data_IF_053957672188
#
_entry.id   IF_053957672188
#
_cell.length_a   1.000
_cell.length_b   1.000
_cell.length_c   1.000
_cell.angle_alpha   90.00
_cell.angle_beta   90.00
_cell.angle_gamma   90.00
#
_symmetry.space_group_name_H-M   'P 1'
#
loop_
_entity.id
_entity.type
_entity.pdbx_description
1 polymer ?
#
# COMPACT_ATOMS: atom_id res chain seq x y z
N UNK A 1 -18.24 -9.42 7.25
CA UNK A 1 -16.88 -9.35 6.67
C UNK A 1 -16.26 -10.58 5.09
N UNK A 2 -16.76 -10.03 4.03
CA UNK A 2 -16.01 -11.13 2.95
C UNK A 2 -15.01 -9.98 2.03
N UNK A 3 -14.22 -11.34 2.09
CA UNK A 3 -12.89 -10.85 1.72
C UNK A 3 -13.31 -11.36 0.27
N UNK A 4 -12.63 -10.28 -1.05
CA UNK A 4 -12.84 -10.72 -2.76
C UNK A 4 -11.77 -10.25 -2.97
N UNK A 5 -11.32 -10.68 -4.01
CA UNK A 5 -10.43 -10.13 -5.48
C UNK A 5 -10.74 -8.83 -5.64
N UNK A 6 -10.08 -7.87 -6.21
CA UNK A 6 -10.06 -6.56 -6.05
C UNK A 6 -11.29 -6.35 -7.79
N UNK A 7 -10.81 -7.27 -8.40
CA UNK A 7 -11.76 -7.45 -10.09
C UNK A 7 -12.73 -8.14 -9.53
N UNK A 8 -12.95 -8.39 -8.71
CA UNK A 8 -14.42 -8.90 -8.04
C UNK A 8 -15.60 -8.46 -7.35
N UNK A 9 -14.68 -7.06 -7.02
CA UNK A 9 -15.28 -6.24 -5.87
C UNK A 9 -16.84 -5.33 -6.63
N UNK A 10 -16.86 -5.51 -7.49
CA UNK A 10 -18.17 -4.38 -8.20
C UNK A 10 -19.18 -5.51 -8.61
N UNK A 11 -18.83 -6.23 -8.80
CA UNK A 11 -19.60 -7.56 -9.20
C UNK A 11 -20.27 -8.32 -8.10
N UNK A 12 -19.62 -8.35 -6.80
CA UNK A 12 -19.89 -8.68 -5.46
C UNK A 12 -21.36 -7.36 -4.93
N UNK A 13 -20.98 -5.99 -5.36
CA UNK A 13 -21.41 -5.28 -4.79
C UNK A 13 -23.10 -5.04 -5.43
N UNK A 14 -22.36 -5.58 -6.96
CA UNK A 14 -24.20 -5.60 -7.86
C UNK A 14 -24.89 -6.41 -7.81
N UNK A 15 -24.30 -7.80 -7.24
CA UNK A 15 -24.95 -8.76 -7.23
C UNK A 15 -25.72 -8.46 -5.68
N UNK A 16 -25.54 -7.78 -4.78
CA UNK A 16 -26.07 -7.56 -3.76
C UNK A 16 -25.36 -8.50 -2.17
N UNK A 17 -24.27 -9.01 -2.81
CA UNK A 17 -23.65 -9.62 -1.80
C UNK A 17 -23.12 -9.19 -0.73
N UNK A 18 -22.30 -7.95 -0.63
CA UNK A 18 -22.08 -6.97 -0.03
C UNK A 18 -22.76 -5.53 -0.84
N UNK A 19 -22.88 -5.12 0.58
CA UNK A 19 -23.73 -3.42 0.73
C UNK A 19 -22.46 -2.49 0.44
N UNK A 20 -21.28 -2.41 1.34
CA UNK A 20 -20.42 -1.45 0.96
C UNK A 20 -18.73 -2.10 0.55
N UNK A 21 -18.21 -1.70 -0.10
CA UNK A 21 -16.59 -1.91 -0.17
C UNK A 21 -16.12 -0.71 0.92
N UNK A 22 -15.39 -1.32 1.52
CA UNK A 22 -14.53 -0.52 2.46
C UNK A 22 -12.88 -1.28 1.88
N UNK A 23 -12.34 -0.64 1.06
CA UNK A 23 -10.84 -0.97 1.00
C UNK A 23 -10.21 0.14 0.06
N UNK A 24 -8.79 -0.29 -0.36
CA UNK A 24 -8.23 1.24 -1.15
C UNK A 24 -8.34 1.37 -2.31
N UNK A 25 -9.57 1.57 -2.84
CA UNK A 25 -10.70 1.65 -3.62
C UNK A 25 -10.34 3.59 -4.18
N UNK A 26 -10.03 3.41 -5.63
CA UNK A 26 -9.91 4.83 -6.30
C UNK A 26 -11.20 5.25 -6.52
N UNK A 27 -11.86 7.17 -6.41
CA UNK A 27 -12.47 7.27 -6.79
C UNK A 27 -13.30 7.04 -8.48
N UNK A 28 -14.50 6.38 -8.96
CA UNK A 28 -14.37 5.96 -10.29
C UNK A 28 -14.63 6.83 -10.75
N UNK A 29 -14.65 7.65 -12.31
CA UNK A 29 -14.89 8.32 -13.10
C UNK A 29 -16.27 8.71 -13.18
N UNK A 30 -16.66 7.99 -13.30
CA UNK A 30 -18.85 8.01 -12.88
C UNK A 30 -18.99 7.83 -11.46
N UNK A 31 -18.42 8.15 -10.62
CA UNK A 31 -18.40 7.94 -8.89
C UNK A 31 -20.03 8.07 -8.10
N UNK A 32 -20.69 9.21 -9.33
CA UNK A 32 -22.06 9.66 -8.87
C UNK A 32 -22.35 9.09 -6.84
N UNK A 33 -23.48 9.19 -7.18
CA UNK A 33 -24.26 9.14 -5.29
C UNK A 33 -23.94 7.62 -5.30
N UNK A 34 -22.65 6.79 -5.68
CA UNK A 34 -22.37 5.24 -5.07
C UNK A 34 -20.85 5.60 -3.88
N UNK A 35 -20.63 6.69 -3.83
CA UNK A 35 -19.21 6.80 -3.23
C UNK A 35 -19.58 7.74 -1.84
N UNK A 36 -18.43 6.97 -0.51
CA UNK A 36 -18.47 8.12 0.40
C UNK A 36 -17.30 9.42 -0.03
N UNK A 37 -17.69 10.73 0.68
CA UNK A 37 -16.15 11.37 0.94
C UNK A 37 -15.31 10.39 1.41
N UNK A 38 -14.13 11.33 0.20
CA UNK A 38 -12.23 11.02 0.49
C UNK A 38 -12.41 10.14 1.85
N UNK A 39 -11.33 9.35 2.09
CA UNK A 39 -10.90 9.13 3.30
C UNK A 39 -9.78 9.33 3.57
N UNK A 40 -9.37 9.72 2.53
CA UNK A 40 -7.99 9.69 2.41
C UNK A 40 -7.63 10.09 0.83
N UNK A 41 -6.20 10.89 0.92
CA UNK A 41 -5.82 11.20 -0.17
C UNK A 41 -4.35 10.50 -0.71
N UNK A 42 -4.25 10.07 -1.64
CA UNK A 42 -2.93 9.23 -2.39
C UNK A 42 -2.49 9.47 -3.82
N UNK A 43 -1.40 8.54 -3.73
CA UNK A 43 -0.62 9.34 -5.62
C UNK A 43 -0.29 8.05 -5.49
N UNK A 44 0.33 7.68 -6.96
CA UNK A 44 1.20 6.58 -7.33
C UNK A 44 2.71 7.40 -7.69
N UNK A 45 3.27 6.00 -7.39
CA UNK A 45 4.58 6.60 -7.18
C UNK A 45 5.59 5.69 -7.82
N UNK A 46 6.81 5.81 -8.49
CA UNK A 46 7.85 4.89 -8.71
C UNK A 46 8.95 4.97 -7.41
N UNK A 47 9.28 3.92 -7.71
CA UNK A 47 10.14 3.34 -6.78
C UNK A 47 11.35 2.15 -7.46
N UNK A 48 12.61 2.75 -7.36
CA UNK A 48 13.68 2.22 -7.87
C UNK A 48 14.87 2.05 -6.81
N UNK A 49 15.76 1.54 -6.80
CA UNK A 49 16.78 1.22 -6.08
C UNK A 49 18.01 2.55 -6.01
N UNK A 50 18.23 2.52 -4.66
CA UNK A 50 19.03 3.64 -4.31
C UNK A 50 20.18 3.76 -5.21
N UNK A 51 20.90 2.45 -5.94
CA UNK A 51 21.75 2.85 -6.79
C UNK A 51 21.57 3.04 -7.91
N UNK A 52 20.40 3.37 -8.22
CA UNK A 52 19.45 4.20 -9.59
C UNK A 52 19.96 5.60 -10.11
N UNK A 53 20.27 5.56 -10.88
CA UNK A 53 20.00 7.43 -11.37
C UNK A 53 18.61 8.02 -11.04
N UNK A 54 18.48 8.78 -10.33
CA UNK A 54 17.15 8.99 -10.11
C UNK A 54 16.62 9.84 -11.61
N UNK A 55 14.93 9.95 -11.30
CA UNK A 55 14.00 9.78 -12.47
C UNK A 55 14.05 11.34 -12.02
N UNK A 56 13.97 12.51 -12.62
CA UNK A 56 13.56 13.95 -12.96
C UNK A 56 12.33 14.35 -13.06
N UNK A 57 11.81 13.86 -14.26
CA UNK A 57 10.64 13.54 -14.62
C UNK A 57 9.91 12.67 -15.61
N UNK A 58 8.63 12.77 -16.07
CA UNK A 58 8.13 11.84 -16.92
C UNK A 58 8.99 11.50 -17.81
N UNK A 59 8.98 12.38 -18.44
CA UNK A 59 10.13 11.81 -20.17
C UNK A 59 11.23 10.67 -19.58
N UNK A 60 11.63 10.76 -18.87
CA UNK A 60 13.51 10.04 -18.12
C UNK A 60 12.64 8.12 -18.24
N UNK A 61 11.16 8.16 -18.70
CA UNK A 61 10.22 6.94 -18.67
C UNK A 61 10.23 6.49 -20.09
N UNK A 62 10.94 7.09 -21.00
CA UNK A 62 10.86 6.66 -22.38
C UNK A 62 12.26 5.52 -22.12
N UNK A 63 11.72 4.31 -23.12
CA UNK A 63 12.13 3.06 -23.03
C UNK A 63 12.66 2.30 -21.70
N UNK A 64 11.83 2.70 -20.57
CA UNK A 64 12.26 1.88 -19.07
C UNK A 64 11.12 0.97 -19.14
N UNK A 65 10.93 0.58 -18.46
CA UNK A 65 10.38 -1.37 -18.22
C UNK A 65 9.89 -0.37 -16.53
N UNK A 66 8.83 -0.47 -16.48
CA UNK A 66 7.54 -0.18 -15.21
C UNK A 66 6.95 -1.10 -14.81
N UNK A 67 7.09 -1.81 -13.64
CA UNK A 67 6.27 -3.17 -13.20
C UNK A 67 5.08 -2.59 -11.82
N UNK A 68 3.98 -3.23 -12.27
CA UNK A 68 3.26 -3.03 -11.11
C UNK A 68 2.12 -4.52 -10.75
N UNK A 69 1.46 -4.46 -9.69
CA UNK A 69 0.45 -5.50 -9.84
C UNK A 69 -0.13 -5.67 -10.12
N UNK A 70 -0.78 -6.74 -11.21
CA UNK A 70 -2.19 -7.03 -11.63
C UNK A 70 -2.72 -6.75 -10.97
N UNK A 71 -4.31 -6.08 -12.33
CA UNK A 71 -5.63 -5.47 -11.66
C UNK A 71 -5.34 -4.06 -10.41
N UNK A 72 -4.02 -3.38 -10.70
CA UNK A 72 -3.72 -3.12 -9.48
C UNK A 72 -4.31 -1.13 -10.21
N UNK A 73 -4.51 -0.31 -9.38
CA UNK A 73 -5.00 1.37 -9.80
C UNK A 73 -3.37 1.58 -10.66
N UNK A 74 -1.97 1.17 -10.21
CA UNK A 74 -1.10 1.94 -10.54
C UNK A 74 -0.96 1.03 -11.96
N UNK A 75 -1.24 -0.15 -12.61
CA UNK A 75 -1.21 -0.35 -13.62
C UNK A 75 -2.07 0.47 -14.59
N UNK A 76 -3.77 0.59 -13.91
CA UNK A 76 -3.85 1.88 -14.91
C UNK A 76 -3.53 3.15 -15.18
N UNK A 77 -2.63 3.52 -14.14
CA UNK A 77 -2.25 4.86 -14.83
C UNK A 77 -0.66 4.49 -15.55
N UNK A 78 -0.12 3.48 -15.16
CA UNK A 78 1.25 3.42 -16.23
C UNK A 78 0.30 3.05 -17.83
N UNK A 79 -0.73 2.60 -17.82
CA UNK A 79 -1.17 1.81 -19.36
C UNK A 79 -1.66 3.70 -19.71
N UNK A 80 -2.28 4.68 -19.21
CA UNK A 80 -2.55 5.67 -19.57
C UNK A 80 -1.65 6.58 -19.62
N UNK A 81 -0.24 6.60 -19.04
CA UNK A 81 1.01 6.76 -19.66
C UNK A 81 1.58 6.75 -20.77
N UNK A 82 1.40 5.12 -20.51
CA UNK A 82 1.81 4.62 -21.60
C UNK A 82 1.45 5.72 -23.27
N UNK A 83 0.04 5.51 -23.39
CA UNK A 83 -1.01 6.35 -24.04
C UNK A 83 0.35 7.60 -24.77
N UNK A 84 1.30 8.10 -23.41
CA UNK A 84 1.73 9.94 -23.76
C UNK A 84 2.90 9.43 -24.51
N UNK A 85 3.71 8.33 -23.74
CA UNK A 85 5.38 8.22 -23.42
C UNK A 85 5.35 6.52 -24.20
N UNK A 86 5.56 6.61 -26.02
CA UNK A 86 5.01 5.35 -26.46
C UNK A 86 6.06 4.43 -26.05
N UNK A 87 7.57 5.01 -25.58
CA UNK A 87 8.85 3.82 -25.72
C UNK A 87 8.71 3.10 -24.30
N UNK A 88 7.39 4.06 -23.24
CA UNK A 88 7.66 3.09 -22.17
C UNK A 88 7.16 1.70 -21.73
N UNK A 89 7.17 0.49 -21.44
CA UNK A 89 7.31 -0.36 -21.04
C UNK A 89 6.37 -0.98 -19.70
N UNK A 90 4.97 -1.49 -19.82
CA UNK A 90 4.65 -1.38 -18.70
C UNK A 90 4.56 -2.91 -18.60
N UNK A 91 4.82 -3.28 -17.74
CA UNK A 91 4.54 -5.22 -17.15
C UNK A 91 3.88 -5.58 -15.74
N UNK A 92 3.16 -6.25 -15.88
CA UNK A 92 2.44 -6.95 -14.91
C UNK A 92 3.47 -7.91 -14.17
N UNK A 93 3.04 -7.98 -12.97
CA UNK A 93 3.77 -8.81 -11.82
C UNK A 93 3.30 -10.02 -12.01
N UNK A 94 3.79 -11.53 -12.68
CA UNK A 94 3.37 -12.07 -13.06
C UNK A 94 3.31 -13.72 -12.23
N UNK A 95 4.72 -13.50 -11.29
CA UNK A 95 4.63 -14.09 -10.52
C UNK A 95 3.44 -14.63 -9.30
N UNK A 96 3.50 -15.74 -8.76
CA UNK A 96 2.44 -15.84 -7.61
C UNK A 96 3.06 -15.15 -6.45
N UNK A 97 3.74 -13.87 -6.58
CA UNK A 97 3.91 -13.37 -5.58
C UNK A 97 2.98 -11.48 -5.08
N UNK A 98 3.24 -11.83 -3.63
CA UNK A 98 2.68 -10.93 -3.45
C UNK A 98 3.11 -9.31 -3.71
N UNK A 99 3.35 -8.32 -3.01
CA UNK A 99 3.82 -7.09 -3.18
C UNK A 99 5.34 -7.06 -2.32
N UNK A 100 4.87 -7.83 -1.38
CA UNK A 100 6.63 -8.08 -0.73
C UNK A 100 7.58 -9.24 -1.68
N UNK A 101 7.24 -9.95 -2.52
CA UNK A 101 7.99 -10.41 -3.52
C UNK A 101 8.17 -9.48 -4.58
N UNK A 102 7.75 -8.84 -4.96
CA UNK A 102 7.91 -7.68 -6.04
C UNK A 102 8.93 -6.64 -5.04
N UNK A 103 8.71 -6.25 -4.34
CA UNK A 103 9.84 -5.39 -3.79
C UNK A 103 10.93 -5.98 -3.34
N UNK A 104 10.90 -7.65 -2.83
CA UNK A 104 12.56 -8.10 -3.13
C UNK A 104 12.99 -7.83 -4.52
N UNK A 105 12.55 -8.34 -5.21
CA UNK A 105 12.90 -8.47 -7.14
C UNK A 105 13.56 -6.87 -7.05
N UNK A 106 12.88 -5.83 -7.37
CA UNK A 106 12.89 -4.60 -7.14
C UNK A 106 14.68 -4.20 -6.04
N UNK A 107 14.24 -5.08 -5.29
CA UNK A 107 15.93 -4.45 -3.96
C UNK A 107 17.08 -5.08 -5.25
N UNK A 108 16.73 -6.65 -5.41
CA UNK A 108 17.96 -7.60 -5.87
C UNK A 108 18.55 -7.03 -7.56
N UNK A 109 17.70 -5.85 -7.89
CA UNK A 109 17.59 -5.26 -9.01
C UNK A 109 17.17 -6.02 -10.68
N UNK A 110 16.60 -7.43 -10.05
CA UNK A 110 15.84 -7.90 -11.06
C UNK A 110 14.88 -7.14 -11.75
N UNK A 111 14.25 -6.18 -11.18
CA UNK A 111 13.04 -5.33 -11.91
C UNK A 111 13.58 -3.76 -11.84
N UNK A 112 13.86 -3.09 -12.44
CA UNK A 112 14.31 -1.59 -12.92
C UNK A 112 13.38 -0.45 -12.25
N UNK A 113 12.35 -0.46 -12.32
CA UNK A 113 10.84 0.46 -11.37
C UNK A 113 9.88 -0.60 -11.35
N UNK A 114 9.38 0.29 -10.37
CA UNK A 114 7.87 -0.73 -9.59
C UNK A 114 7.02 0.57 -9.50
N UNK A 115 5.70 0.81 -9.67
CA UNK A 115 4.71 1.49 -9.00
C UNK A 115 3.72 1.27 -8.46
N UNK A 116 3.79 1.90 -7.20
CA UNK A 116 2.58 1.36 -5.99
C UNK A 116 2.20 2.52 -5.43
N UNK A 117 1.56 2.62 -4.61
CA UNK A 117 1.03 3.39 -4.00
C UNK A 117 1.48 4.60 -2.59
N UNK A 118 1.67 5.44 -2.81
CA UNK A 118 2.46 6.75 -2.18
C UNK A 118 2.47 5.98 -0.50
N UNK A 119 1.40 5.36 -0.15
CA UNK A 119 0.90 5.57 1.34
C UNK A 119 1.82 4.13 1.96
N UNK A 120 2.80 3.36 0.69
CA UNK A 120 3.40 2.15 0.49
C UNK A 120 4.58 2.25 0.51
N UNK A 121 5.29 3.55 0.74
CA UNK A 121 6.61 4.10 0.23
C UNK A 121 7.39 3.42 1.00
N UNK A 122 7.01 4.06 2.62
CA UNK A 122 7.32 3.77 4.10
C UNK A 122 7.57 2.28 4.23
N UNK A 123 6.92 1.57 4.22
CA UNK A 123 6.64 0.41 4.11
C UNK A 123 7.70 -0.23 3.48
N UNK A 124 7.34 -0.16 2.10
CA UNK A 124 8.73 -0.49 1.30
C UNK A 124 10.08 -0.89 1.65
N UNK A 125 10.41 1.15 1.76
CA UNK A 125 12.07 1.59 2.46
C UNK A 125 11.79 0.46 3.88
N UNK A 126 11.16 0.06 4.59
CA UNK A 126 11.46 -0.56 5.88
C UNK A 126 11.58 -2.03 5.38
N UNK A 127 11.00 -2.48 4.59
CA UNK A 127 11.01 -3.97 4.14
C UNK A 127 12.43 -4.48 3.20
N UNK A 128 12.85 -2.97 2.43
CA UNK A 128 13.40 -3.65 1.73
C UNK A 128 14.50 -2.37 1.78
N UNK A 129 15.43 -1.80 2.19
CA UNK A 129 16.28 -0.22 2.58
C UNK A 129 17.10 -0.27 1.93
N UNK A 130 16.98 -0.45 0.88
CA UNK A 130 18.00 0.02 -0.97
C UNK A 130 16.61 0.50 -1.67
N UNK A 131 15.41 0.54 -1.26
CA UNK A 131 14.49 1.25 -2.08
C UNK A 131 14.32 2.38 -1.92
N UNK A 132 13.52 3.37 -2.99
CA UNK A 132 13.41 5.01 -2.78
C UNK A 132 12.23 5.10 -4.02
N UNK A 133 11.59 6.49 -3.27
CA UNK A 133 10.96 6.92 -4.30
C UNK A 133 11.37 7.63 -4.74
N UNK A 134 11.44 7.57 -6.18
CA UNK A 134 11.95 8.60 -7.41
C UNK A 134 11.19 9.88 -7.89
N UNK A 135 10.12 9.45 -8.76
CA UNK A 135 8.95 10.18 -9.30
C UNK A 135 7.48 9.91 -9.19
N UNK A 136 7.37 11.22 -8.83
CA UNK A 136 5.05 10.49 -8.51
C UNK A 136 4.86 10.89 -9.78
N UNK A 137 3.86 9.41 -10.03
CA UNK A 137 3.29 9.80 -11.37
C UNK A 137 1.99 10.39 -11.69
N UNK A 138 1.25 10.83 -10.74
CA UNK A 138 -0.02 11.53 -10.80
C UNK A 138 -0.26 12.53 -9.84
N UNK A 139 -0.93 13.49 -9.33
CA UNK A 139 -1.77 14.31 -8.59
C UNK A 139 -2.40 13.58 -7.77
N UNK A 140 -2.75 13.44 -6.32
CA UNK A 140 -3.43 12.84 -5.45
C UNK A 140 -4.73 11.95 -5.72
N UNK A 141 -5.00 10.93 -5.23
CA UNK A 141 -6.23 10.46 -6.10
C UNK A 141 -7.07 10.41 -4.62
N UNK A 142 -7.92 10.51 -4.62
CA UNK A 142 -9.07 10.42 -3.45
C UNK A 142 -9.07 8.93 -3.47
N UNK A 143 -9.08 7.97 -2.01
CA UNK A 143 -9.29 6.85 -1.61
C UNK A 143 -10.78 6.98 -1.01
N UNK A 144 -11.92 6.16 -1.61
CA UNK A 144 -13.24 6.03 -0.83
C UNK A 144 -14.11 4.90 -1.01
N UNK A 145 -14.95 4.62 0.18
CA UNK A 145 -15.79 3.30 -0.11
C UNK A 145 -16.81 3.81 -0.51
N UNK A 146 -17.06 2.55 -1.34
CA UNK A 146 -18.25 2.63 -2.78
C UNK A 146 -19.50 1.28 -2.20
N UNK A 147 -20.70 1.98 -2.86
CA UNK A 147 -21.98 0.95 -2.24
C UNK A 147 -21.92 0.30 -3.88
N UNK A 148 -22.76 -0.80 -4.13
CA UNK A 148 -23.60 -0.71 -5.26
C UNK A 148 -24.11 -0.27 -6.01
N UNK A 149 -24.70 -0.30 -7.33
CA UNK A 149 -25.36 0.39 -8.23
C UNK A 149 -26.88 0.81 -7.82
N UNK A 150 -27.38 0.10 -7.00
CA UNK A 150 -28.52 0.66 -6.26
C UNK A 150 -28.20 0.76 -5.16
N UNK A 151 -27.67 1.62 -4.54
CA UNK A 151 -27.40 2.07 -3.30
C UNK A 151 -28.55 1.93 -1.76
N UNK A 152 -28.56 2.03 -0.94
CA UNK A 152 -29.29 2.15 0.37
C UNK A 152 -28.89 3.72 0.30
N UNK A 153 -29.94 4.85 0.11
CA UNK A 153 -29.64 6.00 0.52
C UNK A 153 -28.97 6.82 1.41
N UNK A 154 -29.88 5.71 2.71
CA UNK A 154 -30.04 5.91 4.36
C UNK A 154 -28.62 5.25 4.44
N UNK A 155 -28.21 4.20 3.68
CA UNK A 155 -26.71 3.37 4.39
C UNK A 155 -25.81 4.68 3.83
N UNK A 156 -26.09 5.15 2.84
CA UNK A 156 -24.91 5.95 2.31
C UNK A 156 -25.14 7.06 2.84
N UNK A 157 -26.03 7.57 3.55
CA UNK A 157 -26.26 8.86 4.33
C UNK A 157 -25.47 8.37 5.66
N UNK A 158 -25.37 7.68 6.12
CA UNK A 158 -24.88 7.74 7.51
C UNK A 158 -23.11 6.93 7.17
N UNK A 159 -23.23 6.61 6.59
CA UNK A 159 -21.42 5.90 5.89
C UNK A 159 -20.78 7.24 5.79
N UNK A 160 -21.81 8.15 5.03
CA UNK A 160 -21.07 9.51 4.89
C UNK A 160 -20.53 10.53 5.78
N UNK A 161 -21.91 10.26 6.82
CA UNK A 161 -21.68 11.37 7.50
C UNK A 161 -20.44 10.60 8.83
N UNK A 162 -20.42 9.61 9.22
CA UNK A 162 -19.61 8.65 9.47
C UNK A 162 -17.85 9.12 8.91
N UNK A 163 -17.63 9.19 8.03
CA UNK A 163 -16.36 9.26 7.40
C UNK A 163 -16.28 11.13 7.62
N UNK A 164 -17.15 11.80 7.33
CA UNK A 164 -17.21 13.25 7.66
C UNK A 164 -16.66 13.45 8.82
N UNK A 165 -17.43 13.08 9.94
CA UNK A 165 -17.01 13.05 11.76
C UNK A 165 -15.88 12.78 11.90
N UNK A 166 -15.38 11.34 11.68
CA UNK A 166 -14.30 10.50 11.93
C UNK A 166 -12.79 11.53 10.99
N UNK A 167 -13.06 12.59 9.71
CA UNK A 167 -11.95 13.39 9.60
C UNK A 167 -12.06 14.77 10.24
N UNK A 168 -13.36 15.12 11.06
CA UNK A 168 -13.24 16.33 11.80
C UNK A 168 -12.76 16.16 12.89
N UNK A 169 -12.98 14.85 14.00
CA UNK A 169 -12.62 14.55 15.00
C UNK A 169 -11.13 14.09 15.00
N UNK A 170 -10.55 14.12 13.78
CA UNK A 170 -9.19 13.16 13.93
C UNK A 170 -9.18 11.73 14.10
N UNK A 171 -10.29 11.19 14.01
CA UNK A 171 -10.52 9.67 14.25
C UNK A 171 -9.40 9.06 13.13
N UNK A 172 -9.50 9.72 11.67
CA UNK A 172 -8.89 8.76 10.71
C UNK A 172 -7.42 8.94 10.49
N UNK A 173 -7.35 10.22 11.35
CA UNK A 173 -5.88 10.02 11.54
C UNK A 173 -5.45 9.33 12.69
N UNK A 174 -5.61 9.33 13.59
CA UNK A 174 -5.31 8.34 14.59
C UNK A 174 -5.20 6.85 14.29
N UNK A 175 -6.40 6.81 13.54
CA UNK A 175 -6.08 5.07 12.62
C UNK A 175 -4.87 5.20 12.05
N UNK A 176 -5.15 6.39 10.58
CA UNK A 176 -3.51 6.30 10.48
C UNK A 176 -2.32 6.00 11.35
N UNK A 177 -2.28 6.89 12.06
CA UNK A 177 -0.51 6.90 12.98
C UNK A 177 -0.71 5.46 13.42
N UNK A 178 -2.11 4.70 13.84
CA UNK A 178 -1.93 3.14 15.13
C UNK A 178 -1.90 2.80 14.18
N UNK A 179 -1.66 2.73 12.14
CA UNK A 179 -1.48 1.20 11.29
C UNK A 179 -0.39 1.76 10.50
N UNK A 180 0.35 3.08 10.30
CA UNK A 180 1.29 3.30 9.57
C UNK A 180 2.27 4.66 10.13
N UNK A 181 1.85 5.24 11.93
CA UNK A 181 2.75 5.86 12.03
C UNK A 181 3.72 5.06 13.27
N UNK A 182 3.85 3.91 13.82
CA UNK A 182 5.14 3.51 13.79
C UNK A 182 6.19 3.32 12.57
N UNK A 183 5.82 3.38 11.75
CA UNK A 183 6.89 3.35 10.63
C UNK A 183 7.27 4.55 10.21
N UNK A 184 6.51 5.43 11.01
CA UNK A 184 7.40 7.10 10.13
C UNK A 184 8.45 7.74 11.33
N UNK A 185 8.16 6.57 12.72
CA UNK A 185 9.24 6.39 14.42
C UNK A 185 10.40 6.41 13.88
N UNK A 186 10.42 4.94 12.99
CA UNK A 186 11.51 4.48 12.92
C UNK A 186 12.20 4.80 11.96
N UNK A 187 13.63 5.44 12.30
CA UNK A 187 15.04 5.86 11.73
C UNK A 187 15.40 4.98 11.04
N UNK A 188 15.67 4.54 10.07
CA UNK A 188 16.66 3.61 9.13
C UNK A 188 17.76 3.00 9.49
N UNK A 189 18.39 3.51 10.41
CA UNK A 189 19.70 3.50 11.58
C UNK A 189 19.11 2.90 12.70
N UNK A 190 17.71 2.73 13.24
CA UNK A 190 16.98 1.84 14.70
C UNK A 190 16.71 0.35 13.27
N UNK A 191 16.22 0.86 12.56
CA UNK A 191 15.84 -0.81 11.68
C UNK A 191 17.33 -1.68 11.53
N UNK A 192 17.96 -0.95 10.95
CA UNK A 192 19.61 -1.33 10.93
C UNK A 192 19.98 -1.79 12.36
N UNK A 193 20.14 -1.63 13.51
CA UNK A 193 20.41 -1.48 14.24
C UNK A 193 20.04 -2.55 15.06
N UNK A 194 18.29 -2.47 14.94
CA UNK A 194 17.71 -3.74 15.49
C UNK A 194 17.71 -4.92 14.93
N UNK A 195 17.63 -5.24 13.51
CA UNK A 195 18.03 -6.21 12.78
C UNK A 195 19.47 -6.97 13.32
N UNK A 196 20.35 -6.01 12.92
CA UNK A 196 22.12 -6.39 13.92
C UNK A 196 21.89 -6.63 14.94
N UNK A 197 21.42 -6.51 15.70
CA UNK A 197 20.67 -7.12 17.63
C UNK A 197 19.66 -8.27 17.23
N UNK A 198 18.97 -8.64 16.52
CA UNK A 198 18.14 -9.63 16.43
C UNK A 198 19.60 -10.90 15.70
N UNK A 199 20.36 -10.65 15.27
CA UNK A 199 20.91 -11.48 14.84
C UNK A 199 22.06 -12.10 15.64
N UNK A 200 22.92 -10.78 16.30
CA UNK A 200 23.99 -10.73 17.57
C UNK A 200 23.63 -11.08 19.24
N UNK A 201 21.98 -10.28 19.39
CA UNK A 201 22.26 -10.66 20.91
C UNK A 201 20.66 -11.57 21.05
N UNK A 202 19.95 -11.47 20.24
CA UNK A 202 18.83 -12.64 20.25
C UNK A 202 18.96 -13.71 20.51
N UNK A 203 20.01 -14.79 19.88
CA UNK A 203 20.48 -16.03 20.32
C UNK A 203 20.75 -16.41 21.61
N UNK A 204 21.46 -15.52 22.23
CA UNK A 204 22.44 -14.97 23.69
C UNK A 204 21.16 -14.79 24.78
N UNK A 205 19.82 -14.38 23.94
CA UNK A 205 18.71 -14.22 25.24
C UNK A 205 17.67 -15.16 25.25
N UNK A 206 17.71 -16.00 24.03
CA UNK A 206 16.75 -16.92 23.30
C UNK A 206 16.27 -17.70 24.75
N UNK A 207 16.85 -18.48 25.18
CA UNK A 207 16.90 -19.20 26.16
C UNK A 207 15.66 -18.83 27.38
N UNK A 208 15.86 -17.32 27.72
CA UNK A 208 15.16 -16.74 28.86
C UNK A 208 14.06 -16.27 28.23
N UNK A 209 13.93 -15.73 27.08
CA UNK A 209 12.65 -15.34 26.64
C UNK A 209 11.17 -16.94 25.86
N UNK A 210 12.38 -18.01 26.30
CA UNK A 210 11.78 -19.28 26.19
C UNK A 210 11.15 -19.70 27.49
N UNK A 211 12.23 -19.23 28.31
CA UNK A 211 11.73 -19.85 30.13
C UNK A 211 10.36 -18.64 30.30
N UNK A 212 10.57 -17.14 29.97
CA UNK A 212 9.04 -16.39 29.95
C UNK A 212 7.87 -16.84 29.62
N UNK A 213 7.97 -17.22 28.26
CA UNK A 213 6.64 -17.75 27.80
C UNK A 213 6.54 -19.27 28.60
N UNK A 214 7.29 -19.76 29.17
CA UNK A 214 6.86 -20.88 29.87
C UNK A 214 5.93 -20.62 31.06
N UNK A 215 6.47 -19.40 31.94
CA UNK A 215 5.57 -18.61 33.12
C UNK A 215 4.42 -17.92 32.59
N UNK A 216 4.94 -17.10 31.33
CA UNK A 216 3.47 -16.36 30.99
C UNK A 216 2.91 -16.81 30.11
N UNK A 217 2.47 -17.82 29.25
CA UNK A 217 1.60 -18.23 28.31
C UNK A 217 1.90 -17.74 27.21
N UNK A 218 3.11 -16.00 26.97
CA UNK A 218 3.18 -15.46 26.08
C UNK A 218 3.69 -16.19 25.07
N UNK A 219 3.91 -16.09 23.89
CA UNK A 219 4.81 -16.36 22.33
C UNK A 219 6.27 -15.73 22.80
N UNK A 220 7.40 -16.15 22.79
CA UNK A 220 8.78 -15.94 23.55
C UNK A 220 9.07 -14.80 22.28
N UNK A 221 8.37 -14.88 21.09
CA UNK A 221 8.78 -14.34 20.14
C UNK A 221 7.76 -12.15 20.27
N UNK A 222 7.10 -12.52 20.78
CA UNK A 222 6.17 -11.00 21.49
C UNK A 222 6.78 -10.39 22.38
N UNK A 223 7.67 -11.43 23.42
CA UNK A 223 8.49 -11.02 24.37
C UNK A 223 9.61 -10.54 24.13
N UNK A 224 10.43 -11.03 23.00
CA UNK A 224 11.36 -10.06 22.46
C UNK A 224 11.35 -9.51 22.11
N UNK A 225 10.09 -8.51 21.00
CA UNK A 225 10.08 -7.62 20.60
C UNK A 225 9.77 -6.40 21.15
#
# INVERSE_FOLDING_TARGET
>A
FEVVPPDEIDAALDAGKAHLAAAWLPLPADAGEKTTPPILQTSDVLLQHEASLPLDDIGDLRGRTVVAMPSSRQLATLRELQNRIPDLKVSEYQEDGDLFSLLESLGKREIELVAIDSTLTQIAAQFVPSLQATLELNENHPVVWRLGTHPNAELLARVSDFVERAQRDGTLLKIEDRYFGHVRRLKQADIVTFLGRIETLLPKFRKHFQSAQTLSGIDWRLIAA
#
